data_IF_894752092475
#
_entry.id   IF_894752092475
#
_cell.length_a   1.000
_cell.length_b   1.000
_cell.length_c   1.000
_cell.angle_alpha   90.00
_cell.angle_beta   90.00
_cell.angle_gamma   90.00
#
_symmetry.space_group_name_H-M   'P 1'
#
loop_
_entity.id
_entity.type
_entity.pdbx_description
1 polymer ?
#
# COMPACT_ATOMS: atom_id res chain seq x y z
N UNK A 1 24.06 -6.26 50.49
CA UNK A 1 24.58 -5.60 49.65
C UNK A 1 23.75 -6.25 48.09
N UNK A 2 22.63 -6.29 47.93
CA UNK A 2 21.81 -7.26 46.88
C UNK A 2 21.15 -5.84 46.02
N UNK A 3 22.13 -6.72 44.60
CA UNK A 3 21.65 -5.82 43.40
C UNK A 3 20.54 -6.37 43.20
N UNK A 4 19.12 -5.98 43.03
CA UNK A 4 17.98 -6.20 42.37
C UNK A 4 18.19 -5.96 40.75
N UNK A 5 18.04 -6.72 40.15
CA UNK A 5 18.38 -6.56 38.51
C UNK A 5 16.64 -6.26 38.04
N UNK A 6 16.62 -5.28 38.57
CA UNK A 6 14.85 -4.81 37.54
C UNK A 6 15.42 -4.97 35.75
N UNK A 7 14.79 -5.84 34.98
CA UNK A 7 14.72 -5.83 34.02
C UNK A 7 13.66 -5.31 33.67
N UNK A 8 13.52 -3.87 33.28
CA UNK A 8 12.54 -2.81 32.66
C UNK A 8 12.50 -3.54 31.35
N UNK A 9 11.46 -4.77 31.03
CA UNK A 9 10.87 -4.47 29.79
C UNK A 9 10.57 -3.21 29.00
N UNK A 10 11.04 -2.69 28.50
CA UNK A 10 10.73 -1.22 27.96
C UNK A 10 9.47 -1.23 27.29
N UNK A 11 8.22 -0.51 28.15
CA UNK A 11 6.67 -0.67 27.64
C UNK A 11 7.30 0.34 25.72
N UNK A 12 6.27 -0.45 24.96
CA UNK A 12 6.65 -0.18 23.17
C UNK A 12 6.19 1.70 23.48
N UNK A 13 7.07 2.06 22.76
CA UNK A 13 6.90 3.80 22.39
C UNK A 13 5.42 3.46 21.81
N UNK A 14 4.46 4.96 22.18
CA UNK A 14 3.56 4.99 21.58
C UNK A 14 3.20 5.39 20.41
N UNK A 15 2.77 4.34 19.38
CA UNK A 15 2.98 4.80 18.36
C UNK A 15 3.70 3.36 16.96
N UNK A 16 4.14 2.67 18.11
CA UNK A 16 4.90 1.17 17.42
C UNK A 16 4.21 -0.01 17.30
N UNK A 17 3.24 0.03 15.77
CA UNK A 17 2.26 -1.01 15.93
C UNK A 17 2.66 -2.20 16.40
N UNK A 18 4.14 -2.75 16.27
CA UNK A 18 4.43 -4.26 17.00
C UNK A 18 4.11 -5.03 15.53
N UNK A 19 5.18 -6.43 16.06
CA UNK A 19 4.77 -7.57 15.20
C UNK A 19 3.60 -8.25 15.15
N UNK A 20 2.84 -8.35 15.80
CA UNK A 20 1.80 -8.57 16.03
C UNK A 20 0.24 -8.05 15.10
N UNK A 21 0.40 -6.96 14.20
CA UNK A 21 -0.49 -6.48 13.61
C UNK A 21 -0.33 -6.29 12.72
N UNK A 22 1.08 -6.60 12.06
CA UNK A 22 1.65 -7.29 10.70
C UNK A 22 0.80 -8.80 10.61
N UNK A 23 1.43 -9.39 11.49
CA UNK A 23 0.53 -10.99 11.75
C UNK A 23 -0.53 -11.17 11.07
N UNK A 24 -1.59 -10.21 12.23
CA UNK A 24 -2.75 -10.67 11.69
C UNK A 24 -3.41 -9.84 10.60
N UNK A 25 -2.94 -9.32 10.12
CA UNK A 25 -2.78 -8.14 8.49
C UNK A 25 -2.83 -9.46 7.37
N UNK A 26 -1.31 -10.42 7.22
CA UNK A 26 -0.65 -11.17 6.53
C UNK A 26 -1.76 -11.87 6.69
N UNK A 27 -2.59 -12.92 8.20
CA UNK A 27 -3.44 -13.81 8.27
C UNK A 27 -4.74 -13.40 7.47
N UNK A 28 -5.38 -12.04 7.71
CA UNK A 28 -6.44 -11.80 7.06
C UNK A 28 -6.42 -11.69 5.42
N UNK A 29 -5.36 -11.24 5.21
CA UNK A 29 -5.02 -11.06 3.46
C UNK A 29 -5.04 -12.37 3.17
N UNK A 30 -4.89 -13.70 3.89
CA UNK A 30 -5.38 -15.22 2.99
C UNK A 30 -6.17 -15.93 3.40
N UNK A 31 -7.24 -14.85 4.25
CA UNK A 31 -9.00 -15.30 4.32
C UNK A 31 -8.86 -16.19 5.79
N UNK A 32 -7.44 -16.10 6.40
CA UNK A 32 -7.65 -17.21 7.85
C UNK A 32 -8.39 -16.45 8.85
N UNK A 33 -9.17 -17.50 9.51
CA UNK A 33 -9.10 -17.36 10.47
C UNK A 33 -7.86 -17.44 11.97
N UNK A 34 -8.30 -17.16 13.05
CA UNK A 34 -7.30 -18.11 14.01
C UNK A 34 -7.36 -19.45 14.50
N UNK A 35 -8.48 -19.73 14.64
CA UNK A 35 -9.01 -21.53 13.93
C UNK A 35 -7.72 -21.78 13.61
N UNK A 36 -8.29 -21.68 12.30
CA UNK A 36 -7.49 -22.30 10.77
C UNK A 36 -5.72 -21.60 10.72
N UNK A 37 -5.28 -20.69 11.62
CA UNK A 37 -3.50 -20.34 11.91
C UNK A 37 -3.37 -21.27 13.05
N UNK A 38 -4.19 -21.16 13.79
CA UNK A 38 -4.16 -22.53 15.26
C UNK A 38 -3.76 -24.09 14.59
N UNK A 39 -4.66 -24.14 13.97
CA UNK A 39 -4.81 -26.12 13.45
C UNK A 39 -3.13 -25.82 12.16
N UNK A 40 -2.65 -25.06 11.61
CA UNK A 40 -1.40 -24.59 10.69
C UNK A 40 0.01 -24.71 11.41
N UNK A 41 -0.13 -24.21 12.63
CA UNK A 41 0.55 -24.04 13.47
C UNK A 41 1.06 -24.90 14.43
N UNK A 42 0.11 -25.52 15.20
CA UNK A 42 -0.37 -25.98 16.43
C UNK A 42 -0.23 -25.12 17.56
N UNK A 43 -0.23 -24.24 17.46
CA UNK A 43 0.06 -22.99 18.64
C UNK A 43 -1.87 -22.88 19.30
N UNK A 44 -1.61 -22.58 20.40
CA UNK A 44 -3.61 -22.32 21.00
C UNK A 44 -3.87 -21.31 19.87
N UNK A 45 -5.03 -20.94 19.77
CA UNK A 45 -5.89 -19.90 19.61
C UNK A 45 -5.25 -18.20 20.38
N UNK A 46 -5.84 -18.57 21.66
CA UNK A 46 -5.55 -17.57 22.49
C UNK A 46 -3.78 -17.22 22.56
N UNK A 47 -3.43 -17.68 22.36
CA UNK A 47 -1.77 -17.34 22.03
C UNK A 47 -1.56 -16.59 21.02
N UNK A 48 -2.07 -16.99 19.99
CA UNK A 48 -2.09 -16.61 18.45
C UNK A 48 -3.22 -14.73 18.88
N UNK A 49 -4.12 -15.37 19.36
CA UNK A 49 -4.49 -13.73 19.67
C UNK A 49 -4.07 -12.74 20.15
N UNK A 50 -3.29 -13.42 21.36
CA UNK A 50 -2.22 -12.26 22.33
C UNK A 50 -1.49 -11.53 21.58
N UNK A 51 -0.24 -12.73 21.15
CA UNK A 51 0.37 -12.39 19.85
C UNK A 51 -0.09 -10.93 18.59
N UNK A 52 -1.35 -11.61 18.23
CA UNK A 52 -1.51 -10.18 17.02
C UNK A 52 -2.20 -9.02 17.96
N UNK A 53 -1.87 -8.98 18.93
CA UNK A 53 -2.80 -7.43 19.95
C UNK A 53 -1.70 -7.15 21.16
N UNK A 54 -0.41 -7.34 20.20
CA UNK A 54 1.08 -7.55 21.03
C UNK A 54 1.22 -7.42 22.17
N UNK A 55 0.50 -8.21 23.09
CA UNK A 55 0.09 -8.85 24.58
C UNK A 55 1.12 -9.52 24.83
N UNK A 56 1.16 -10.16 23.82
CA UNK A 56 2.56 -11.39 24.31
C UNK A 56 3.72 -11.09 22.66
N UNK A 57 4.97 -11.01 23.62
CA UNK A 57 6.16 -10.99 22.02
C UNK A 57 6.34 -12.44 22.17
N UNK A 58 6.24 -13.13 20.71
CA UNK A 58 6.70 -13.93 20.16
C UNK A 58 8.04 -14.25 20.08
N UNK A 59 8.55 -16.05 20.74
CA UNK A 59 9.93 -16.21 20.24
C UNK A 59 9.88 -16.27 18.67
N UNK A 60 11.55 -15.69 18.41
CA UNK A 60 12.63 -15.90 16.72
C UNK A 60 11.52 -17.52 16.63
N UNK A 61 11.60 -18.69 17.03
CA UNK A 61 11.13 -19.77 17.30
C UNK A 61 9.18 -20.02 16.40
N UNK A 62 8.70 -19.34 17.25
CA UNK A 62 7.29 -18.87 16.98
C UNK A 62 7.23 -18.17 15.75
N UNK A 63 7.57 -17.33 15.42
CA UNK A 63 7.93 -16.15 14.43
C UNK A 63 7.58 -16.97 13.52
N UNK A 64 8.74 -17.93 13.18
CA UNK A 64 9.15 -18.97 12.24
C UNK A 64 7.74 -19.87 11.99
N UNK A 65 7.31 -20.21 13.03
CA UNK A 65 5.75 -21.43 12.65
C UNK A 65 5.09 -20.38 11.77
N UNK A 66 4.93 -18.90 12.44
CA UNK A 66 3.26 -18.39 12.14
C UNK A 66 3.66 -17.92 10.55
N UNK A 67 4.96 -17.21 10.41
CA UNK A 67 5.21 -17.04 8.93
C UNK A 67 5.19 -17.83 7.75
N UNK A 68 6.22 -19.31 8.63
CA UNK A 68 5.98 -20.31 7.09
C UNK A 68 4.39 -20.66 7.00
N UNK A 69 3.60 -21.25 8.04
CA UNK A 69 2.11 -21.26 8.02
C UNK A 69 1.08 -20.50 6.88
N UNK A 70 1.80 -18.87 7.30
CA UNK A 70 1.04 -18.11 6.37
C UNK A 70 1.84 -17.65 5.03
N UNK A 71 3.02 -18.72 4.74
CA UNK A 71 3.64 -18.45 3.28
C UNK A 71 4.42 -16.99 3.32
N UNK A 72 4.93 -16.59 4.17
CA UNK A 72 5.70 -15.71 4.14
C UNK A 72 6.82 -15.88 4.79
N UNK A 73 8.09 -14.92 4.82
CA UNK A 73 9.64 -15.41 4.88
C UNK A 73 9.48 -13.86 6.56
N UNK A 74 10.38 -14.91 6.98
CA UNK A 74 11.24 -13.54 8.54
C UNK A 74 11.50 -12.24 8.04
N UNK A 75 12.12 -12.36 6.52
CA UNK A 75 12.94 -11.07 5.86
C UNK A 75 11.80 -10.04 5.61
N UNK A 76 11.10 -10.76 4.98
CA UNK A 76 9.96 -9.87 4.28
C UNK A 76 9.12 -9.22 5.48
N UNK A 77 8.25 -10.00 6.69
CA UNK A 77 7.79 -9.50 8.07
C UNK A 77 8.54 -8.68 8.34
N UNK A 78 10.01 -8.55 8.53
CA UNK A 78 10.71 -7.40 8.94
C UNK A 78 10.97 -6.13 7.95
N UNK A 79 10.89 -6.16 6.47
CA UNK A 79 11.33 -5.27 5.98
C UNK A 79 9.74 -4.64 5.99
N UNK A 80 8.39 -5.46 5.96
CA UNK A 80 7.50 -4.69 5.74
C UNK A 80 6.81 -3.73 7.21
N UNK A 81 7.84 -4.12 8.08
CA UNK A 81 6.99 -3.93 9.42
C UNK A 81 8.26 -2.26 9.16
N UNK A 82 9.72 -2.32 9.16
CA UNK A 82 10.29 -1.30 8.70
C UNK A 82 9.98 -0.12 7.41
N UNK A 83 9.18 -0.62 6.60
CA UNK A 83 8.52 0.16 5.65
C UNK A 83 7.00 1.12 6.13
N UNK A 84 6.30 0.32 7.32
CA UNK A 84 5.49 1.04 7.86
C UNK A 84 6.01 2.04 8.94
N UNK A 85 7.09 1.91 9.41
CA UNK A 85 7.14 3.27 10.14
C UNK A 85 8.26 4.35 9.48
N UNK A 86 8.09 4.39 8.19
CA UNK A 86 8.81 5.45 6.65
C UNK A 86 7.66 6.44 7.20
N UNK A 87 7.50 7.09 7.39
CA UNK A 87 7.02 8.73 7.52
C UNK A 87 7.52 9.52 6.22
N UNK A 88 8.59 9.12 6.59
CA UNK A 88 9.51 10.44 5.22
C UNK A 88 9.84 8.89 4.19
N UNK A 89 9.78 9.35 2.84
CA UNK A 89 9.93 8.29 1.18
C UNK A 89 11.21 9.35 0.81
N UNK A 90 12.17 9.57 0.58
CA UNK A 90 13.14 9.95 -0.41
C UNK A 90 12.99 9.43 -1.61
N UNK A 91 13.43 10.84 -2.65
CA UNK A 91 12.57 10.13 -4.34
C UNK A 91 13.79 8.86 -4.75
N UNK A 92 14.36 8.42 -4.61
CA UNK A 92 15.47 6.99 -4.43
C UNK A 92 14.82 6.03 -3.67
N UNK A 93 13.77 6.19 -3.03
CA UNK A 93 13.32 5.01 -2.09
C UNK A 93 12.17 4.95 -2.73
N UNK A 94 11.63 5.58 -4.19
CA UNK A 94 9.81 5.27 -4.70
C UNK A 94 10.20 4.07 -5.00
N UNK A 95 9.04 3.52 -5.20
CA UNK A 95 8.80 2.60 -5.96
C UNK A 95 7.89 2.75 -8.22
N UNK A 96 8.67 2.65 -8.72
CA UNK A 96 8.08 2.70 -10.19
C UNK A 96 7.50 1.78 -10.53
N UNK A 97 5.96 1.68 -10.59
CA UNK A 97 4.87 0.58 -11.30
C UNK A 97 4.78 0.58 -12.82
N UNK A 98 4.54 -0.13 -13.56
CA UNK A 98 3.86 -0.40 -15.35
C UNK A 98 2.66 -0.81 -15.51
N UNK A 99 1.93 -0.82 -15.76
CA UNK A 99 0.66 -2.11 -15.89
C UNK A 99 0.76 -2.66 -17.06
N UNK A 100 0.52 -3.93 -17.17
CA UNK A 100 0.73 -4.79 -18.29
C UNK A 100 -0.10 -4.11 -19.51
N UNK A 101 0.35 -3.99 -20.56
CA UNK A 101 -0.34 -3.64 -22.13
C UNK A 101 -0.60 -2.41 -22.13
N UNK A 102 -0.08 -1.54 -21.09
CA UNK A 102 0.14 -0.43 -21.39
C UNK A 102 1.26 0.59 -21.65
N UNK A 103 1.79 0.73 -22.44
CA UNK A 103 2.94 1.41 -22.52
C UNK A 103 3.03 2.64 -22.73
N UNK A 104 4.31 3.77 -21.94
CA UNK A 104 4.91 4.97 -22.11
C UNK A 104 3.99 5.98 -20.71
N UNK A 105 3.22 5.12 -19.61
CA UNK A 105 2.52 5.06 -18.21
C UNK A 105 3.13 4.87 -17.47
N UNK A 106 4.27 5.50 -16.56
CA UNK A 106 4.53 5.08 -15.61
C UNK A 106 3.74 6.09 -13.95
N UNK A 107 3.83 5.00 -13.10
CA UNK A 107 2.88 5.12 -11.62
C UNK A 107 4.14 5.19 -10.58
N UNK A 108 4.48 6.14 -10.28
CA UNK A 108 5.91 6.64 -8.90
C UNK A 108 5.13 6.36 -8.01
N UNK A 109 5.17 5.28 -7.39
CA UNK A 109 4.45 5.56 -5.23
C UNK A 109 5.21 6.49 -4.34
N UNK A 110 4.42 7.67 -3.79
CA UNK A 110 5.24 8.62 -3.01
C UNK A 110 5.05 7.35 -1.52
N UNK A 111 3.93 6.88 -1.25
CA UNK A 111 3.62 6.12 -0.22
C UNK A 111 3.72 4.95 -0.53
N UNK A 112 4.87 3.84 -0.71
CA UNK A 112 5.04 2.47 -0.65
C UNK A 112 4.19 1.31 0.02
N UNK A 113 3.26 2.18 1.08
CA UNK A 113 3.18 1.67 2.14
C UNK A 113 1.51 0.40 2.04
N UNK A 114 1.75 -0.62 1.37
CA UNK A 114 0.56 -1.04 0.90
C UNK A 114 -0.65 -1.11 2.34
N UNK A 115 -0.31 -0.86 3.60
CA UNK A 115 -1.05 -0.86 4.71
C UNK A 115 -1.87 0.40 4.75
N UNK A 116 -1.94 1.46 4.19
CA UNK A 116 -2.39 2.67 3.86
C UNK A 116 -3.66 2.78 3.66
N UNK A 117 -4.97 3.68 3.87
CA UNK A 117 -6.19 3.87 2.92
C UNK A 117 -6.14 4.55 2.11
N UNK A 118 -4.93 5.03 1.65
CA UNK A 118 -5.00 6.02 0.85
C UNK A 118 -3.57 5.73 0.25
N UNK A 119 -3.31 5.40 -1.34
CA UNK A 119 -2.49 5.47 -2.68
C UNK A 119 -2.43 6.96 -3.01
N UNK A 120 -1.09 7.27 -2.92
CA UNK A 120 -0.69 8.28 -3.81
C UNK A 120 0.82 8.37 -4.95
N UNK A 121 0.62 8.39 -5.58
CA UNK A 121 1.44 8.80 -7.01
C UNK A 121 2.08 9.71 -8.14
N UNK A 122 3.40 9.81 -8.54
CA UNK A 122 3.52 10.82 -9.52
C UNK A 122 2.96 9.99 -11.12
N UNK A 123 2.20 10.14 -11.36
CA UNK A 123 1.83 9.62 -13.07
C UNK A 123 2.25 9.78 -14.28
N UNK A 124 2.94 9.72 -14.67
CA UNK A 124 3.57 10.27 -15.55
C UNK A 124 3.21 9.32 -17.19
N UNK A 125 2.67 10.41 -18.14
CA UNK A 125 2.21 9.87 -19.30
C UNK A 125 2.55 10.39 -19.87
N UNK A 126 3.59 9.79 -21.50
CA UNK A 126 4.45 9.96 -22.65
C UNK A 126 3.35 10.58 -23.35
N UNK A 127 3.89 11.58 -24.56
CA UNK A 127 3.18 11.66 -25.65
C UNK A 127 2.26 10.77 -26.56
N UNK A 128 1.04 10.95 -27.01
CA UNK A 128 0.52 10.35 -27.41
C UNK A 128 0.37 8.58 -26.61
N UNK A 129 0.71 8.61 -25.28
CA UNK A 129 0.42 7.31 -24.26
C UNK A 129 -1.04 7.97 -23.84
N UNK A 130 -1.89 6.42 -23.60
CA UNK A 130 -3.61 6.03 -23.08
C UNK A 130 -3.28 4.82 -22.14
N UNK A 131 -4.23 4.96 -21.17
CA UNK A 131 -5.24 4.45 -20.58
C UNK A 131 -5.60 3.23 -21.12
N UNK A 132 -5.58 3.43 -22.34
CA UNK A 132 -6.54 2.00 -23.00
C UNK A 132 -8.00 3.07 -23.76
N UNK A 133 -8.00 2.53 -24.67
CA UNK A 133 -9.48 2.94 -25.41
C UNK A 133 -10.91 2.81 -24.45
N UNK A 134 -10.65 1.83 -23.89
CA UNK A 134 -11.91 1.23 -23.17
C UNK A 134 -12.11 1.82 -21.47
N UNK A 135 -12.82 2.63 -21.14
CA UNK A 135 -12.65 3.08 -19.74
C UNK A 135 -12.43 1.98 -18.88
N UNK A 136 -12.08 2.29 -17.23
CA UNK A 136 -11.77 0.95 -16.53
C UNK A 136 -12.78 2.03 -15.24
N UNK A 137 -13.27 1.19 -14.71
CA UNK A 137 -13.60 1.11 -13.02
C UNK A 137 -13.07 0.19 -12.26
N UNK A 138 -12.66 0.90 -10.52
CA UNK A 138 -12.63 0.22 -9.81
C UNK A 138 -13.46 0.49 -8.12
N UNK A 139 -13.26 0.35 -7.23
CA UNK A 139 -14.43 0.82 -5.88
C UNK A 139 -13.09 1.54 -5.44
N UNK A 140 -13.70 3.29 -4.94
CA UNK A 140 -13.35 4.04 -4.16
C UNK A 140 -13.47 5.37 -4.96
N UNK A 141 -12.24 5.99 -4.45
CA UNK A 141 -12.13 7.87 -4.89
C UNK A 141 -11.06 8.24 -5.51
N UNK A 142 -11.11 9.14 -6.19
CA UNK A 142 -10.05 9.40 -6.76
C UNK A 142 -9.74 11.20 -6.78
N UNK A 143 -8.63 11.72 -6.53
CA UNK A 143 -8.15 13.01 -6.86
C UNK A 143 -7.04 13.28 -7.59
N UNK A 144 -7.19 13.73 -8.92
CA UNK A 144 -5.78 14.05 -9.92
C UNK A 144 -5.11 15.40 -9.59
N UNK A 145 -4.02 15.75 -9.69
CA UNK A 145 -3.65 17.73 -10.29
C UNK A 145 -2.51 17.42 -11.52
N UNK A 146 -2.85 17.90 -12.37
CA UNK A 146 -1.52 18.17 -13.34
C UNK A 146 -1.07 19.14 -13.00
N UNK A 147 0.32 18.79 -13.01
CA UNK A 147 1.53 19.53 -12.86
C UNK A 147 1.84 19.91 -13.90
N UNK A 148 2.40 19.13 -14.90
CA UNK A 148 3.14 20.28 -15.83
C UNK A 148 2.13 19.16 -17.51
N UNK A 149 2.34 19.52 -18.72
CA UNK A 149 2.25 18.80 -19.79
C UNK A 149 0.17 18.77 -20.12
N UNK A 150 -0.04 18.60 -20.75
CA UNK A 150 -1.55 17.99 -21.38
C UNK A 150 -1.86 16.87 -21.20
N UNK A 151 -3.15 16.59 -20.47
CA UNK A 151 -4.05 15.30 -20.37
C UNK A 151 -5.42 15.22 -20.81
N UNK A 152 -6.14 14.67 -21.24
CA UNK A 152 -7.58 14.31 -21.86
C UNK A 152 -7.81 13.46 -20.72
N UNK A 153 -8.98 13.55 -20.45
CA UNK A 153 -9.62 12.80 -19.36
C UNK A 153 -10.80 12.50 -19.43
N UNK A 154 -11.79 11.50 -19.55
CA UNK A 154 -12.91 11.16 -19.50
C UNK A 154 -13.76 10.87 -18.18
N UNK A 155 -14.84 11.44 -17.68
CA UNK A 155 -15.32 10.55 -16.73
C UNK A 155 -16.66 10.47 -17.06
N UNK A 156 -17.49 9.40 -16.97
CA UNK A 156 -18.77 9.28 -17.55
C UNK A 156 -19.04 9.64 -18.69
N UNK A 157 -17.92 9.30 -19.62
CA UNK A 157 -17.93 9.67 -21.15
C UNK A 157 -17.83 11.21 -21.44
N UNK A 158 -17.95 12.00 -20.37
CA UNK A 158 -17.61 13.59 -20.37
C UNK A 158 -16.12 13.82 -20.70
N UNK A 159 -15.92 14.93 -21.40
CA UNK A 159 -14.20 15.11 -21.48
C UNK A 159 -13.77 16.05 -20.97
N UNK A 160 -12.73 16.21 -20.92
CA UNK A 160 -12.55 16.92 -20.06
C UNK A 160 -10.76 17.10 -20.37
N UNK A 161 -10.55 18.55 -20.66
CA UNK A 161 -8.86 18.99 -21.26
C UNK A 161 -8.08 19.72 -19.88
N UNK A 162 -7.62 18.92 -19.72
CA UNK A 162 -6.73 19.36 -17.82
C UNK A 162 -5.06 20.24 -19.07
N UNK A 163 -5.00 20.83 -18.24
CA UNK A 163 -4.32 22.10 -17.85
C UNK A 163 -3.41 21.94 -16.62
N UNK A 164 -1.50 22.57 -16.22
CA UNK A 164 -1.20 22.77 -15.56
C UNK A 164 -1.99 23.84 -14.15
N UNK A 165 -2.25 22.96 -13.17
CA UNK A 165 -3.08 23.67 -12.28
C UNK A 165 -4.45 22.71 -11.87
N UNK A 166 -4.83 22.36 -12.86
CA UNK A 166 -6.68 21.92 -12.78
C UNK A 166 -6.78 20.63 -12.10
N UNK A 167 -7.04 20.20 -11.14
CA UNK A 167 -7.81 19.03 -10.76
C UNK A 167 -8.85 18.49 -10.91
N UNK A 168 -8.92 17.24 -10.79
CA UNK A 168 -10.21 16.21 -10.95
C UNK A 168 -10.23 15.55 -9.79
N UNK A 169 -11.51 15.03 -9.30
CA UNK A 169 -12.26 14.33 -8.35
C UNK A 169 -13.42 14.03 -8.75
N UNK A 170 -13.56 12.23 -8.46
CA UNK A 170 -14.28 11.29 -8.96
C UNK A 170 -14.94 10.21 -8.37
N UNK A 171 -15.93 9.56 -7.76
CA UNK A 171 -15.68 8.57 -7.87
C UNK A 171 -15.27 7.21 -8.79
N UNK A 172 -14.43 6.28 -8.04
CA UNK A 172 -13.61 5.90 -9.12
C UNK A 172 -14.70 4.38 -9.47
N UNK A 173 -15.67 4.12 -9.25
CA UNK A 173 -16.83 3.51 -9.79
C UNK A 173 -17.41 4.28 -10.97
N UNK A 174 -17.43 5.23 -11.08
CA UNK A 174 -17.15 5.95 -12.64
C UNK A 174 -16.73 5.78 -13.65
N UNK A 175 -16.68 4.94 -14.69
CA UNK A 175 -15.93 4.75 -15.78
C UNK A 175 -15.55 5.87 -16.43
N UNK A 176 -13.69 5.88 -16.36
CA UNK A 176 -12.86 6.93 -16.89
C UNK A 176 -11.84 6.48 -17.18
N UNK A 177 -10.90 6.92 -18.01
CA UNK A 177 -10.05 6.54 -18.88
C UNK A 177 -9.20 8.35 -19.04
N UNK A 178 -8.08 8.13 -19.54
CA UNK A 178 -7.18 8.95 -20.25
C UNK A 178 -5.81 8.88 -21.66
N UNK A 179 -6.00 10.06 -21.70
CA UNK A 179 -5.00 10.45 -22.94
C UNK A 179 -3.95 11.60 -22.52
N UNK A 180 -2.74 11.08 -22.83
CA UNK A 180 -1.79 12.92 -23.13
C UNK A 180 -1.92 13.20 -24.66
N UNK A 181 -2.46 14.04 -25.15
CA UNK A 181 -2.95 14.72 -26.56
C UNK A 181 -1.76 15.42 -26.60
N UNK A 182 -0.80 16.05 -25.79
CA UNK A 182 0.74 16.67 -25.95
C UNK A 182 1.36 16.17 -26.78
N UNK A 183 2.58 17.39 -26.74
CA UNK A 183 4.03 16.78 -27.41
C UNK A 183 4.95 16.56 -26.28
N UNK A 184 4.75 16.90 -25.14
CA UNK A 184 5.69 16.66 -23.93
C UNK A 184 5.22 15.62 -22.91
N UNK A 185 5.58 14.96 -22.02
CA UNK A 185 4.80 14.26 -21.00
C UNK A 185 3.65 14.88 -19.97
N UNK A 186 3.17 14.35 -19.27
CA UNK A 186 2.01 15.57 -18.70
C UNK A 186 2.57 14.09 -17.34
N UNK A 187 2.34 15.01 -16.66
CA UNK A 187 2.84 14.84 -15.03
C UNK A 187 1.68 15.30 -14.26
N UNK A 188 0.90 14.30 -13.26
CA UNK A 188 0.22 14.45 -12.36
C UNK A 188 0.56 14.21 -11.33
N UNK A 189 -0.11 14.00 -10.03
CA UNK A 189 -0.21 13.84 -8.88
C UNK A 189 -1.40 12.86 -8.41
N UNK A 190 -1.61 11.54 -8.18
CA UNK A 190 -2.62 11.41 -7.83
C UNK A 190 -2.74 10.29 -6.94
N UNK A 191 -3.86 10.62 -6.16
CA UNK A 191 -4.38 9.75 -5.18
C UNK A 191 -5.87 9.25 -5.33
N UNK A 192 -5.94 7.65 -5.02
CA UNK A 192 -6.75 7.29 -4.47
C UNK A 192 -6.86 6.06 -3.42
N UNK A 193 -8.06 5.97 -2.92
CA UNK A 193 -8.21 5.13 -1.67
C UNK A 193 -9.71 4.03 -2.23
N UNK A 194 -9.27 2.90 -2.07
CA UNK A 194 -8.33 2.15 -1.41
C UNK A 194 -7.32 1.93 -2.04
N UNK A 195 -6.20 1.53 -1.57
CA UNK A 195 -5.11 1.52 -2.86
C UNK A 195 -4.95 0.10 -4.02
N UNK A 196 -4.71 0.48 -5.25
CA UNK A 196 -4.94 -0.03 -6.60
C UNK A 196 -4.11 -0.86 -6.89
N UNK A 197 -2.81 -1.23 -6.22
CA UNK A 197 -1.44 -1.21 -6.57
C UNK A 197 -1.52 -2.64 -6.01
#
# INVERSE_FOLDING_TARGET
MTADDHLHAEEPAPGDPGIGRHLRRERLNRGYTLEKLAEKTGLSRSYLSNIERNVNSPTINTLRTIVSALGVSLSRLFADIDREHRVLTRPDQRVELTRAGVEGITYTLLNPNPVGRLEMMILEVAPGASSGEQPHTHSGEEVGLLLSGELDYWVDGVHYHLRPGDSVSFESSTPHRYRNPGPVPAVCVWSETPPGF
#
